data_IF_481160655789
#
_entry.id   IF_481160655789
#
_cell.length_a   1.000
_cell.length_b   1.000
_cell.length_c   1.000
_cell.angle_alpha   90.00
_cell.angle_beta   90.00
_cell.angle_gamma   90.00
#
_symmetry.space_group_name_H-M   'P 1'
#
loop_
_entity.id
_entity.type
_entity.pdbx_description
1 polymer ?
#
# COMPACT_ATOMS: atom_id res chain seq x y z
N UNK A 1 -15.19 -20.71 12.17
CA UNK A 1 -14.53 -20.80 10.80
C UNK A 1 -15.23 -21.49 9.31
N UNK A 2 -15.22 -22.49 9.58
CA UNK A 2 -16.14 -23.87 8.79
C UNK A 2 -17.45 -23.28 8.45
N UNK A 3 -18.19 -22.55 8.61
CA UNK A 3 -19.51 -21.98 8.03
C UNK A 3 -19.79 -21.16 7.28
N UNK A 4 -18.40 -20.35 6.53
CA UNK A 4 -18.27 -19.54 5.34
C UNK A 4 -18.04 -20.26 4.88
N UNK A 5 -17.52 -21.71 4.43
CA UNK A 5 -17.05 -22.30 3.45
C UNK A 5 -18.12 -23.13 2.53
N UNK A 6 -19.43 -23.29 3.19
CA UNK A 6 -20.37 -23.83 2.62
C UNK A 6 -21.62 -23.17 2.24
N UNK A 7 -21.54 -21.65 2.10
CA UNK A 7 -22.37 -20.19 2.15
C UNK A 7 -21.95 -20.27 -0.08
N UNK A 8 -22.65 -20.39 -0.74
CA UNK A 8 -22.03 -20.03 -2.38
C UNK A 8 -22.03 -18.43 -2.64
N UNK A 9 -20.91 -17.71 -1.63
CA UNK A 9 -20.72 -16.71 -1.56
C UNK A 9 -19.29 -16.71 -2.75
N UNK A 10 -19.65 -15.60 -3.73
CA UNK A 10 -18.32 -15.13 -4.71
C UNK A 10 -17.28 -14.74 -3.29
N UNK A 11 -16.14 -15.04 -4.07
CA UNK A 11 -14.77 -15.08 -3.30
C UNK A 11 -14.50 -13.51 -3.00
N UNK A 12 -14.84 -12.80 -4.63
CA UNK A 12 -14.69 -11.17 -4.72
C UNK A 12 -15.61 -10.67 -3.20
N UNK A 13 -16.60 -11.04 -2.99
CA UNK A 13 -17.54 -10.68 -1.84
C UNK A 13 -16.96 -10.75 -0.75
N UNK A 14 -16.47 -11.43 0.07
CA UNK A 14 -15.70 -12.25 0.65
C UNK A 14 -14.39 -11.04 1.31
N UNK A 15 -13.55 -10.73 0.29
CA UNK A 15 -12.78 -10.27 -0.32
C UNK A 15 -13.19 -8.12 -0.09
N UNK A 16 -14.23 -8.15 -0.85
CA UNK A 16 -14.54 -7.15 -0.26
C UNK A 16 -15.03 -6.52 0.87
N UNK A 17 -15.80 -7.40 1.91
CA UNK A 17 -16.22 -7.24 2.99
C UNK A 17 -15.40 -7.19 4.23
N UNK A 18 -13.93 -7.74 3.95
CA UNK A 18 -12.81 -7.11 5.13
C UNK A 18 -12.12 -6.55 4.20
N UNK A 19 -11.84 -6.13 2.77
CA UNK A 19 -11.41 -4.90 2.80
C UNK A 19 -11.89 -3.32 2.54
N UNK A 20 -13.16 -3.13 2.43
CA UNK A 20 -14.29 -2.25 2.92
C UNK A 20 -13.95 -1.51 4.35
N UNK A 21 -14.21 -2.48 5.55
CA UNK A 21 -14.05 -1.41 6.53
C UNK A 21 -12.55 -1.04 7.08
N UNK A 22 -11.34 -1.56 6.75
CA UNK A 22 -9.85 -1.59 6.80
C UNK A 22 -9.50 -0.76 6.01
N UNK A 23 -10.43 -0.32 4.20
CA UNK A 23 -9.87 0.71 3.72
C UNK A 23 -10.60 2.21 4.42
N UNK A 24 -11.83 2.18 4.43
CA UNK A 24 -12.24 3.02 5.41
C UNK A 24 -11.34 3.45 6.54
N UNK A 25 -11.37 3.16 7.56
CA UNK A 25 -10.13 3.22 8.55
C UNK A 25 -8.82 3.45 8.22
N UNK A 26 -8.03 3.60 7.48
CA UNK A 26 -7.14 3.63 6.52
C UNK A 26 -7.02 5.15 6.19
N UNK A 27 -8.62 5.30 5.35
CA UNK A 27 -8.33 6.65 4.94
C UNK A 27 -8.63 7.95 5.87
N UNK A 28 -9.48 7.19 7.42
CA UNK A 28 -9.22 8.38 8.43
C UNK A 28 -8.25 8.23 9.16
N UNK A 29 -7.35 7.60 8.99
CA UNK A 29 -5.53 7.57 9.52
C UNK A 29 -4.97 8.46 8.12
N UNK A 30 -4.89 8.30 7.10
CA UNK A 30 -4.20 8.82 6.44
C UNK A 30 -4.73 10.81 6.67
N UNK A 31 -5.68 10.52 6.91
CA UNK A 31 -6.62 12.18 6.84
C UNK A 31 -5.81 12.91 7.68
N UNK A 32 -5.78 11.92 9.09
CA UNK A 32 -5.61 12.97 10.42
C UNK A 32 -3.79 12.92 10.57
N UNK A 33 -3.18 12.03 9.92
CA UNK A 33 -1.30 11.93 10.03
C UNK A 33 -1.29 13.06 8.98
N UNK A 34 -2.09 13.65 7.90
CA UNK A 34 -2.04 14.47 7.50
C UNK A 34 -1.88 16.23 7.74
N UNK A 35 -3.09 16.18 8.69
CA UNK A 35 -3.68 17.09 9.42
C UNK A 35 -2.53 17.00 10.41
N UNK A 36 -2.29 16.12 11.03
CA UNK A 36 -0.67 16.63 12.50
C UNK A 36 0.30 16.67 11.58
N UNK A 37 0.49 16.47 10.40
CA UNK A 37 1.81 16.78 9.56
C UNK A 37 2.03 17.84 9.97
N UNK A 38 0.70 18.62 9.06
CA UNK A 38 0.59 19.85 8.61
C UNK A 38 0.53 20.78 10.35
N UNK A 39 -0.16 20.46 10.64
CA UNK A 39 -0.50 21.89 11.84
C UNK A 39 0.22 21.04 13.41
N UNK A 40 0.55 20.30 13.25
CA UNK A 40 1.85 20.02 14.92
C UNK A 40 2.80 20.24 14.22
N UNK A 41 3.69 18.98 13.44
CA UNK A 41 4.93 19.33 12.72
C UNK A 41 5.49 20.74 12.05
N UNK A 42 4.62 21.01 11.56
CA UNK A 42 4.68 22.74 10.47
C UNK A 42 5.64 21.84 9.18
N UNK A 43 5.34 20.72 8.37
CA UNK A 43 6.13 20.38 7.93
C UNK A 43 5.05 20.74 6.29
N UNK A 44 6.26 21.43 5.28
CA UNK A 44 5.42 22.22 4.52
C UNK A 44 4.92 21.20 3.29
N UNK A 45 3.44 21.38 2.91
CA UNK A 45 3.06 20.26 2.38
C UNK A 45 3.29 21.34 0.78
N UNK A 46 4.48 21.47 0.27
CA UNK A 46 4.58 21.80 -0.79
C UNK A 46 4.18 21.36 -2.37
N UNK A 47 3.59 20.21 -2.53
CA UNK A 47 3.67 19.44 -3.74
C UNK A 47 1.77 20.00 -3.68
N UNK A 48 1.27 19.27 -4.53
CA UNK A 48 -0.11 18.75 -4.87
C UNK A 48 -1.11 18.05 -3.92
N UNK A 49 -1.75 18.61 -2.72
CA UNK A 49 -2.60 17.71 -1.93
C UNK A 49 -3.47 16.42 -2.13
N UNK A 50 -4.21 17.03 -3.44
CA UNK A 50 -4.68 15.68 -3.83
C UNK A 50 -3.65 14.73 -4.80
N UNK A 51 -2.88 15.03 -5.12
CA UNK A 51 -1.95 14.00 -5.28
C UNK A 51 -1.50 12.92 -4.51
N UNK A 52 -0.85 13.60 -3.41
CA UNK A 52 -0.67 13.24 -1.87
C UNK A 52 -1.65 12.20 -1.35
N UNK A 53 -3.25 12.46 -1.90
CA UNK A 53 -4.30 11.45 -0.90
C UNK A 53 -4.65 10.18 -2.02
N UNK A 54 -4.56 10.95 -3.23
CA UNK A 54 -4.95 9.37 -4.87
C UNK A 54 -3.14 8.49 -4.50
N UNK A 55 -2.19 8.99 -4.34
CA UNK A 55 -1.06 8.19 -3.97
C UNK A 55 -1.48 6.86 -2.54
N UNK A 56 -1.74 7.97 -1.73
CA UNK A 56 -1.93 7.56 -0.20
C UNK A 56 -3.29 6.08 -0.48
N UNK A 57 -4.33 6.79 -1.16
CA UNK A 57 -5.30 5.38 -1.01
C UNK A 57 -4.98 4.18 -2.32
N UNK A 58 -4.24 4.64 -3.12
CA UNK A 58 -3.26 3.40 -4.03
C UNK A 58 -2.47 2.96 -2.83
N UNK A 59 -1.54 2.96 -2.01
CA UNK A 59 -0.99 2.33 -0.94
C UNK A 59 -1.83 1.73 -0.22
N UNK A 60 -3.03 2.05 0.00
CA UNK A 60 -3.70 1.85 0.94
C UNK A 60 -4.72 0.35 0.69
N UNK A 61 -4.37 0.23 -1.00
CA UNK A 61 -5.23 -0.94 -1.64
C UNK A 61 -4.30 -1.62 -1.87
N UNK A 62 -3.23 -1.43 -2.48
CA UNK A 62 -2.12 -2.87 -2.76
C UNK A 62 -1.81 -3.09 -1.11
N UNK A 63 -1.30 -2.13 0.08
CA UNK A 63 -1.18 -2.75 1.29
C UNK A 63 -1.91 -3.63 1.99
N UNK A 64 -3.22 -3.69 1.86
CA UNK A 64 -4.26 -4.60 2.73
C UNK A 64 -4.48 -6.05 1.56
N UNK A 65 -4.41 -5.36 0.38
CA UNK A 65 -4.29 -6.54 -0.88
C UNK A 65 -2.70 -7.85 0.00
N UNK A 66 -1.81 -6.90 -0.18
CA UNK A 66 -0.82 -7.78 0.25
C UNK A 66 -0.82 -8.61 1.81
N UNK A 67 -1.70 -7.61 2.71
CA UNK A 67 -1.57 -7.61 3.92
C UNK A 67 -2.48 -9.41 4.14
N UNK A 68 -3.29 -9.76 3.16
CA UNK A 68 -4.42 -10.55 3.03
C UNK A 68 -3.78 -11.93 2.78
N UNK A 69 -2.88 -11.65 1.44
CA UNK A 69 -1.94 -12.50 1.05
C UNK A 69 -0.61 -13.53 2.20
N UNK A 70 -0.25 -12.37 2.67
CA UNK A 70 0.96 -12.40 3.55
C UNK A 70 0.30 -12.83 4.97
N UNK A 71 -0.97 -12.43 5.61
CA UNK A 71 -1.83 -12.98 6.51
C UNK A 71 -1.24 -14.40 7.00
N UNK A 72 -0.33 -14.01 8.42
CA UNK A 72 -0.01 -15.29 8.74
C UNK A 72 1.47 -15.61 8.64
N UNK A 73 2.24 -15.13 7.90
CA UNK A 73 3.92 -15.46 8.00
C UNK A 73 4.95 -14.45 8.51
N UNK A 74 4.15 -13.92 9.46
CA UNK A 74 4.84 -13.04 10.51
C UNK A 74 6.15 -11.90 9.46
N UNK A 75 6.36 -11.80 8.26
CA UNK A 75 6.47 -11.14 7.42
C UNK A 75 6.46 -9.17 7.38
N UNK A 76 5.36 -8.89 8.40
CA UNK A 76 5.36 -7.52 8.73
C UNK A 76 6.60 -6.53 9.08
N UNK A 77 7.61 -6.84 9.92
CA UNK A 77 8.69 -6.17 10.11
C UNK A 77 9.84 -6.35 9.30
N UNK A 78 10.17 -7.48 8.47
CA UNK A 78 10.94 -7.57 7.16
C UNK A 78 10.43 -6.63 6.25
N UNK A 79 9.62 -6.76 6.01
CA UNK A 79 8.83 -5.52 4.90
C UNK A 79 8.88 -3.97 5.06
N UNK A 80 8.40 -3.80 6.72
CA UNK A 80 8.75 -2.75 7.19
C UNK A 80 10.13 -2.24 6.91
N UNK A 81 11.39 -2.61 7.42
CA UNK A 81 12.73 -2.52 7.41
C UNK A 81 13.00 -2.50 5.34
N UNK A 82 12.88 -3.61 4.89
CA UNK A 82 12.92 -3.08 3.48
C UNK A 82 11.89 -1.99 2.65
N UNK A 83 11.54 -1.65 3.04
CA UNK A 83 10.32 -0.39 2.30
C UNK A 83 11.31 0.80 2.34
N UNK A 84 12.73 1.08 2.91
CA UNK A 84 12.80 2.27 2.84
C UNK A 84 12.30 3.46 4.17
N UNK A 85 12.16 2.95 5.05
CA UNK A 85 11.09 3.98 5.54
C UNK A 85 11.89 4.27 6.75
N UNK A 86 12.59 3.24 7.27
CA UNK A 86 13.70 3.25 8.49
C UNK A 86 14.97 2.87 7.84
N UNK A 87 15.75 2.89 7.29
CA UNK A 87 17.19 2.68 6.04
C UNK A 87 16.90 3.15 4.64
N UNK A 88 17.58 4.51 3.86
CA UNK A 88 18.05 4.11 3.06
C UNK A 88 17.91 3.31 1.98
N UNK A 89 17.41 2.92 1.07
CA UNK A 89 17.42 2.02 0.05
C UNK A 89 19.09 1.51 -0.71
N UNK A 90 19.62 2.76 -0.86
CA UNK A 90 20.96 3.47 -1.34
C UNK A 90 21.87 2.61 -0.41
N UNK A 91 21.29 2.72 0.84
CA UNK A 91 22.27 1.54 1.73
C UNK A 91 22.69 0.10 1.81
N UNK A 92 21.50 -0.43 1.44
CA UNK A 92 21.20 -1.75 1.22
C UNK A 92 22.14 -2.57 0.51
N UNK A 93 22.55 -4.17 0.75
CA UNK A 93 23.09 -4.17 -0.34
C UNK A 93 22.08 -4.75 -1.47
N UNK A 94 22.80 -4.76 -2.62
CA UNK A 94 22.14 -4.96 -4.39
C UNK A 94 21.50 -5.48 -4.10
N UNK A 95 21.02 -6.92 -3.63
CA UNK A 95 19.80 -8.04 -3.43
C UNK A 95 19.05 -7.84 -2.74
N UNK A 96 18.85 -6.99 -1.19
CA UNK A 96 18.21 -6.09 -0.96
C UNK A 96 17.38 -5.17 -1.33
N UNK A 97 17.91 -4.44 -2.42
CA UNK A 97 17.54 -3.74 -3.35
C UNK A 97 16.34 -3.78 -3.83
N UNK A 98 16.62 -4.85 -4.50
CA UNK A 98 15.79 -5.53 -5.96
C UNK A 98 14.56 -6.04 -5.03
N UNK A 99 14.14 -6.89 -4.00
CA UNK A 99 13.43 -7.26 -2.68
C UNK A 99 12.55 -6.05 -2.45
N UNK A 100 13.37 -4.82 -2.39
CA UNK A 100 13.08 -3.38 -1.87
C UNK A 100 12.27 -2.63 -2.76
N UNK A 101 12.44 -3.04 -4.40
CA UNK A 101 11.45 -2.57 -5.59
C UNK A 101 10.31 -3.62 -5.47
N UNK A 102 10.25 -4.38 -5.30
CA UNK A 102 8.84 -5.30 -4.76
C UNK A 102 7.84 -5.30 -4.08
N UNK A 103 8.29 -4.16 -2.96
CA UNK A 103 7.51 -3.86 -2.11
C UNK A 103 7.06 -2.47 -2.19
N UNK A 104 5.49 -2.42 -2.42
CA UNK A 104 4.66 -1.29 -2.59
C UNK A 104 4.91 0.19 -2.08
N UNK A 105 5.45 -0.25 -0.61
CA UNK A 105 5.89 0.89 0.60
C UNK A 105 7.01 1.90 0.28
N UNK A 106 8.17 1.13 -0.82
CA UNK A 106 9.12 1.45 -1.34
C UNK A 106 8.02 3.02 -2.40
N UNK A 107 7.40 2.45 -3.11
CA UNK A 107 7.29 3.60 -4.09
C UNK A 107 6.42 4.37 -3.38
N UNK A 108 5.37 4.23 -2.45
CA UNK A 108 5.05 5.24 -1.43
C UNK A 108 5.73 6.12 -1.25
N UNK A 109 6.76 5.75 -0.19
CA UNK A 109 7.73 6.39 0.55
C UNK A 109 8.50 7.43 -0.70
N UNK A 110 8.87 7.05 -2.08
CA UNK A 110 9.28 7.90 -2.78
C UNK A 110 8.26 8.82 -3.64
N UNK A 111 6.82 8.87 -3.78
CA UNK A 111 6.23 9.93 -4.21
C UNK A 111 6.02 10.23 -3.12
N UNK A 112 5.98 9.95 -1.78
CA UNK A 112 5.33 11.33 -0.83
C UNK A 112 6.42 12.13 -0.48
N UNK A 113 7.54 11.47 -0.77
CA UNK A 113 9.14 12.64 -0.67
C UNK A 113 9.41 13.69 -1.83
N UNK A 114 8.87 12.77 -3.23
CA UNK A 114 8.57 14.09 -4.51
C UNK A 114 7.68 15.16 -4.04
N UNK A 115 6.64 14.71 -3.70
CA UNK A 115 5.30 15.28 -3.18
C UNK A 115 5.66 16.68 -2.06
N UNK A 116 5.71 16.21 -1.11
CA UNK A 116 5.91 16.98 0.35
C UNK A 116 7.33 17.61 0.39
N UNK A 117 8.16 17.35 0.02
CA UNK A 117 9.37 17.81 0.51
C UNK A 117 10.38 18.38 -1.06
N UNK A 118 10.42 18.12 -1.93
CA UNK A 118 10.09 18.34 -3.28
C UNK A 118 9.51 19.24 -3.92
N UNK A 119 8.21 19.00 -3.58
CA UNK A 119 7.12 20.02 -4.35
C UNK A 119 6.55 20.35 -5.58
N UNK A 120 7.00 19.20 -5.82
CA UNK A 120 6.34 18.80 -7.20
C UNK A 120 4.73 18.01 -7.74
N UNK A 121 4.78 18.35 -8.54
CA UNK A 121 3.66 18.02 -9.01
C UNK A 121 3.15 16.85 -9.77
N UNK A 122 1.82 16.58 -10.13
CA UNK A 122 1.02 15.43 -10.71
C UNK A 122 2.07 14.36 -11.75
N UNK A 123 2.51 15.39 -12.34
CA UNK A 123 3.31 14.67 -13.21
C UNK A 123 4.73 14.01 -13.34
N UNK A 124 5.06 14.20 -11.76
CA UNK A 124 6.19 13.51 -11.12
C UNK A 124 6.03 12.48 -10.43
N UNK A 125 4.77 11.99 -10.53
CA UNK A 125 4.24 10.63 -9.60
C UNK A 125 3.53 10.15 -10.34
N UNK A 126 3.82 10.24 -11.79
CA UNK A 126 2.38 9.19 -12.47
C UNK A 126 3.60 7.82 -12.52
N UNK A 127 4.90 7.97 -12.99
CA UNK A 127 5.80 6.72 -12.97
C UNK A 127 5.35 5.60 -11.50
N UNK A 128 5.65 6.10 -10.00
CA UNK A 128 5.14 5.59 -9.30
C UNK A 128 3.88 5.18 -9.11
N UNK A 129 2.44 5.65 -9.52
CA UNK A 129 1.21 5.47 -9.24
C UNK A 129 1.27 4.67 -10.51
N UNK A 130 1.72 4.60 -11.19
CA UNK A 130 1.75 3.33 -12.60
C UNK A 130 2.07 1.80 -12.48
N UNK A 131 3.31 1.97 -11.55
CA UNK A 131 3.68 0.77 -10.71
C UNK A 131 2.87 0.22 -9.26
N UNK A 132 2.16 1.46 -8.84
CA UNK A 132 1.57 0.65 -7.65
C UNK A 132 0.15 0.31 -8.40
N UNK A 133 -0.36 0.49 -8.94
CA UNK A 133 -1.80 0.25 -10.03
C UNK A 133 -1.85 -1.35 -10.58
N UNK A 134 -0.31 -1.15 -11.18
CA UNK A 134 0.06 -2.28 -11.70
C UNK A 134 0.55 -3.64 -10.43
N UNK A 135 0.82 -3.29 -9.50
CA UNK A 135 0.84 -4.20 -8.67
C UNK A 135 -0.46 -4.22 -7.54
N UNK A 136 -1.52 -3.76 -7.32
CA UNK A 136 -2.45 -3.49 -7.44
C UNK A 136 -3.39 -4.78 -8.41
N UNK A 137 -3.31 -4.46 -9.47
CA UNK A 137 -3.80 -5.56 -10.15
C UNK A 137 -3.53 -6.95 -10.02
N UNK A 138 -2.00 -7.17 -9.91
CA UNK A 138 -1.36 -8.45 -9.94
C UNK A 138 -1.31 -9.08 -8.98
N UNK A 139 -1.86 -8.24 -7.53
CA UNK A 139 -2.26 -8.81 -6.21
C UNK A 139 -3.45 -9.31 -5.94
N UNK A 140 -4.39 -8.34 -6.88
CA UNK A 140 -6.07 -8.72 -7.31
C UNK A 140 -5.62 -10.16 -7.43
N UNK A 141 -6.14 -10.62 -8.67
CA UNK A 141 -5.76 -11.53 -9.38
C UNK A 141 -4.76 -12.62 -8.69
N UNK A 142 -3.62 -12.47 -8.26
CA UNK A 142 -3.29 -13.74 -6.78
C UNK A 142 -3.78 -13.90 -6.09
N UNK A 143 -4.60 -12.60 -5.03
CA UNK A 143 -5.75 -13.14 -4.03
C UNK A 143 -7.34 -14.06 -4.75
N UNK A 144 -7.28 -14.08 -5.44
CA UNK A 144 -8.12 -14.59 -6.19
C UNK A 144 -8.10 -15.58 -6.67
N UNK A 145 -7.04 -16.18 -7.42
CA UNK A 145 -6.63 -17.33 -7.74
C UNK A 145 -5.95 -18.14 -6.52
N UNK A 146 -5.66 -17.57 -5.21
CA UNK A 146 -5.74 -18.22 -4.08
C UNK A 146 -6.99 -18.69 -3.74
N UNK A 147 -7.96 -17.71 -3.74
CA UNK A 147 -9.22 -18.34 -2.80
C UNK A 147 -10.20 -19.19 -3.94
N UNK A 148 -9.53 -19.33 -4.87
CA UNK A 148 -10.15 -20.41 -6.17
C UNK A 148 -9.45 -21.97 -5.35
N UNK A 149 -8.41 -21.73 -5.19
CA UNK A 149 -7.17 -23.01 -4.85
C UNK A 149 -7.79 -23.32 -3.59
N UNK A 150 -8.67 -22.68 -2.63
CA UNK A 150 -9.10 -23.13 -1.25
C UNK A 150 -10.64 -23.61 -1.04
N UNK A 151 -10.86 -23.63 -2.32
CA UNK A 151 -12.38 -23.96 -2.57
C UNK A 151 -12.54 -24.89 -3.59
N UNK A 152 -11.11 -25.90 -3.95
CA UNK A 152 -11.24 -27.29 -4.19
C UNK A 152 -10.33 -28.23 -3.18
#
# INVERSE_FOLDING_TARGET
MEVLLTSPVNPITILLSKTVPYFTLSIFNVVTILLLSRFVLGVPLLGSVSAIFFVSLLFILVSLLLGMLISGAGLLLPVAMLSGMFFPIESMPILLQYFARAIPATWYSIAVKKLMIQGLGWSSILWEALIMTGMSVVLVILALLNFKKKLE
#
